data_IF_957749151677
#
_entry.id   IF_957749151677
#
_cell.length_a   1.000
_cell.length_b   1.000
_cell.length_c   1.000
_cell.angle_alpha   90.00
_cell.angle_beta   90.00
_cell.angle_gamma   90.00
#
_symmetry.space_group_name_H-M   'P 1'
#
loop_
_entity.id
_entity.type
_entity.pdbx_description
1 polymer ?
#
# COMPACT_ATOMS: atom_id res chain seq x y z
N UNK A 1 -15.53 84.72 -3.97
CA UNK A 1 -14.92 85.97 -4.40
C UNK A 1 -13.55 84.88 -5.23
N UNK A 2 -13.82 85.15 -6.66
CA UNK A 2 -12.49 84.76 -7.75
C UNK A 2 -12.15 83.55 -7.71
N UNK A 3 -12.01 83.12 -8.51
CA UNK A 3 -11.98 82.19 -9.71
C UNK A 3 -10.58 81.93 -9.92
N UNK A 4 -9.35 81.02 -10.28
CA UNK A 4 -8.63 81.12 -11.52
C UNK A 4 -7.97 79.39 -11.69
N UNK A 5 -8.56 79.64 -12.90
CA UNK A 5 -7.59 78.53 -14.19
C UNK A 5 -6.75 77.15 -14.20
N UNK A 6 -7.73 76.21 -14.52
CA UNK A 6 -7.71 75.22 -15.84
C UNK A 6 -5.65 75.26 -16.09
N UNK A 7 -5.24 74.23 -15.68
CA UNK A 7 -3.90 73.64 -16.78
C UNK A 7 -4.59 72.08 -17.54
N UNK A 8 -4.77 71.99 -18.56
CA UNK A 8 -4.49 70.75 -19.22
C UNK A 8 -3.32 70.26 -18.66
N UNK A 9 -3.16 68.75 -18.48
CA UNK A 9 -2.41 67.66 -18.83
C UNK A 9 -2.62 66.76 -19.52
N UNK A 10 -2.53 66.33 -21.12
CA UNK A 10 -2.47 65.31 -21.79
C UNK A 10 -2.32 63.81 -21.07
N UNK A 11 -2.94 63.21 -20.51
CA UNK A 11 -2.73 61.46 -20.48
C UNK A 11 -2.50 60.81 -21.49
N UNK A 12 -1.66 59.99 -22.06
CA UNK A 12 -1.55 59.42 -22.56
C UNK A 12 -2.19 57.65 -22.20
N UNK A 13 -2.81 57.00 -23.19
CA UNK A 13 -3.23 55.82 -22.67
C UNK A 13 -2.11 55.13 -22.56
N UNK A 14 -1.76 54.23 -21.46
CA UNK A 14 -0.57 53.04 -21.46
C UNK A 14 -1.68 52.03 -21.74
N UNK A 15 -1.30 50.87 -23.12
CA UNK A 15 -1.80 49.79 -23.32
C UNK A 15 -1.06 48.71 -22.24
N UNK A 16 -1.58 48.12 -21.19
CA UNK A 16 -1.26 46.95 -20.49
C UNK A 16 -1.46 45.88 -21.46
N UNK A 17 -0.39 45.34 -22.04
CA UNK A 17 -0.11 44.37 -22.66
C UNK A 17 -0.47 43.12 -21.47
N UNK A 18 -1.56 42.65 -21.15
CA UNK A 18 -1.71 41.39 -21.23
C UNK A 18 -1.16 40.14 -21.41
N UNK A 19 -0.49 39.84 -20.99
CA UNK A 19 -0.17 38.76 -21.50
C UNK A 19 -0.52 37.27 -20.68
N UNK A 20 -1.40 36.55 -21.64
CA UNK A 20 -2.13 35.73 -21.09
C UNK A 20 -0.93 34.38 -20.91
N UNK A 21 -0.06 33.82 -19.71
CA UNK A 21 0.19 33.00 -19.92
C UNK A 21 -0.79 31.85 -19.56
N UNK A 22 -0.38 31.33 -20.96
CA UNK A 22 -1.23 29.85 -20.92
C UNK A 22 -0.17 28.84 -20.13
N UNK A 23 -0.77 28.72 -18.34
CA UNK A 23 -0.16 27.59 -17.72
C UNK A 23 -1.05 26.86 -18.32
N UNK A 24 -0.16 25.54 -18.92
CA UNK A 24 -0.70 24.03 -19.47
C UNK A 24 -1.00 23.52 -18.07
N UNK A 25 -2.02 22.89 -18.56
CA UNK A 25 -2.73 21.90 -17.52
C UNK A 25 -1.76 20.92 -17.14
N UNK A 26 -1.86 20.17 -15.80
CA UNK A 26 -0.68 19.17 -15.86
C UNK A 26 -1.65 18.12 -16.66
N UNK A 27 -1.30 18.11 -18.32
CA UNK A 27 -1.52 16.64 -18.84
C UNK A 27 -1.82 15.24 -18.20
N UNK A 28 -2.63 14.93 -18.09
CA UNK A 28 -2.51 13.61 -17.73
C UNK A 28 -1.66 12.60 -17.94
N UNK A 29 -1.04 11.58 -17.61
CA UNK A 29 -0.56 10.83 -18.23
C UNK A 29 -0.88 9.54 -19.21
N UNK A 30 0.03 10.02 -20.10
CA UNK A 30 -0.74 9.25 -21.54
C UNK A 30 -0.76 8.00 -20.49
N UNK A 31 -1.66 6.68 -21.54
CA UNK A 31 -1.94 5.45 -21.22
C UNK A 31 -0.57 4.68 -21.48
N UNK A 32 -0.38 3.49 -20.51
CA UNK A 32 1.10 3.26 -21.19
C UNK A 32 0.76 1.96 -21.49
N UNK A 33 1.22 0.58 -22.36
CA UNK A 33 1.02 -0.44 -23.30
C UNK A 33 2.19 -1.48 -22.03
N UNK A 34 2.84 -0.44 -21.92
CA UNK A 34 4.66 -1.58 -21.37
C UNK A 34 5.11 -1.11 -20.51
N UNK A 35 4.83 -2.13 -19.10
CA UNK A 35 5.95 -2.09 -18.09
C UNK A 35 7.53 -2.05 -18.34
N UNK A 36 8.37 -0.62 -18.08
CA UNK A 36 9.69 -1.23 -18.39
C UNK A 36 10.52 -1.42 -16.83
N UNK A 37 10.77 -2.81 -17.15
CA UNK A 37 11.81 -2.83 -15.70
C UNK A 37 13.01 -2.36 -15.93
N UNK A 38 13.07 -1.72 -14.50
CA UNK A 38 13.94 -0.92 -13.86
C UNK A 38 14.64 -1.43 -13.02
N UNK A 39 14.30 -1.99 -11.87
CA UNK A 39 15.46 -3.03 -11.15
C UNK A 39 14.78 -3.58 -10.03
N UNK A 40 15.70 -4.83 -9.20
CA UNK A 40 15.26 -5.61 -8.50
C UNK A 40 14.98 -4.80 -7.09
N UNK A 41 13.80 -4.63 -6.43
CA UNK A 41 13.81 -4.22 -5.13
C UNK A 41 15.20 -5.16 -4.02
N UNK A 42 15.79 -4.33 -3.23
CA UNK A 42 16.59 -4.99 -2.40
C UNK A 42 15.97 -5.75 -1.36
N UNK A 43 16.46 -6.78 -1.18
CA UNK A 43 16.21 -7.89 -0.18
C UNK A 43 17.44 -8.43 0.19
N UNK A 44 17.59 -8.37 1.20
CA UNK A 44 19.00 -8.54 2.04
C UNK A 44 18.60 -10.51 2.55
N UNK A 45 17.52 -10.91 2.85
CA UNK A 45 17.36 -11.76 3.68
C UNK A 45 16.06 -12.68 3.58
N UNK A 46 14.80 -12.06 3.29
CA UNK A 46 13.64 -12.30 2.84
C UNK A 46 13.75 -13.11 1.79
N UNK A 47 13.01 -14.09 1.44
CA UNK A 47 12.94 -15.37 0.35
C UNK A 47 11.88 -15.67 -0.02
N UNK A 48 11.11 -16.03 0.55
CA UNK A 48 9.50 -16.46 0.43
C UNK A 48 8.36 -14.89 -0.43
N UNK A 49 9.31 -13.72 -0.78
CA UNK A 49 8.84 -13.25 -1.94
C UNK A 49 10.20 -12.24 -2.63
N UNK A 50 9.42 -11.82 -3.84
CA UNK A 50 10.17 -10.95 -4.65
C UNK A 50 9.81 -9.84 -5.13
N UNK A 51 10.49 -8.28 -5.21
CA UNK A 51 10.07 -7.15 -6.09
C UNK A 51 10.71 -6.32 -7.17
N UNK A 52 9.88 -6.43 -8.15
CA UNK A 52 10.15 -5.74 -9.29
C UNK A 52 10.29 -4.72 -9.46
N UNK A 53 11.18 -3.60 -9.77
CA UNK A 53 10.48 -2.00 -9.59
C UNK A 53 10.56 -1.56 -11.36
N UNK A 54 9.45 -0.70 -11.67
CA UNK A 54 9.20 -0.53 -13.38
C UNK A 54 9.46 0.74 -13.09
N UNK A 55 9.86 1.31 -14.27
CA UNK A 55 10.27 3.08 -14.61
C UNK A 55 8.77 4.16 -14.19
N UNK A 56 7.87 3.07 -14.35
CA UNK A 56 6.48 4.04 -14.03
C UNK A 56 6.20 3.75 -12.52
N UNK A 57 7.54 3.66 -11.77
CA UNK A 57 7.21 3.98 -9.95
C UNK A 57 6.08 2.68 -9.75
N UNK A 58 6.24 1.72 -10.65
CA UNK A 58 5.14 0.36 -10.52
C UNK A 58 5.88 -1.12 -9.50
N UNK A 59 5.87 -1.42 -8.84
CA UNK A 59 6.27 -2.46 -8.38
C UNK A 59 5.24 -3.92 -8.60
N UNK A 60 5.99 -5.27 -9.10
CA UNK A 60 5.54 -6.45 -9.19
C UNK A 60 6.30 -6.87 -7.93
N UNK A 61 5.27 -7.46 -6.99
CA UNK A 61 5.47 -8.27 -5.56
C UNK A 61 5.02 -9.74 -6.38
N UNK A 62 5.87 -10.82 -6.29
CA UNK A 62 5.70 -12.00 -6.81
C UNK A 62 6.34 -13.34 -4.92
N UNK A 63 4.90 -13.71 -5.03
CA UNK A 63 5.11 -14.81 -3.64
C UNK A 63 4.95 -16.07 -4.66
N UNK A 64 6.11 -16.55 -4.43
CA UNK A 64 6.11 -17.90 -5.77
C UNK A 64 5.32 -19.11 -4.86
N UNK A 65 5.48 -19.64 -3.95
CA UNK A 65 4.77 -20.59 -3.44
C UNK A 65 3.03 -20.23 -3.02
N UNK A 66 2.72 -18.95 -3.33
CA UNK A 66 1.29 -18.74 -3.13
C UNK A 66 0.75 -18.79 -4.74
N UNK A 67 2.15 -18.58 -5.50
CA UNK A 67 1.38 -18.60 -7.11
C UNK A 67 0.82 -17.11 -7.19
N UNK A 68 1.10 -15.70 -6.26
CA UNK A 68 0.33 -14.69 -6.73
C UNK A 68 1.15 -13.67 -7.08
N UNK A 69 0.91 -12.90 -7.72
CA UNK A 69 1.47 -11.71 -8.47
C UNK A 69 0.87 -10.68 -8.42
N UNK A 70 1.08 -9.58 -7.34
CA UNK A 70 0.69 -8.46 -7.24
C UNK A 70 1.45 -6.89 -8.01
N UNK A 71 0.57 -6.37 -9.40
CA UNK A 71 1.43 -5.09 -9.12
C UNK A 71 0.47 -3.82 -8.76
N UNK A 72 1.53 -3.74 -7.53
CA UNK A 72 1.56 -2.32 -6.78
C UNK A 72 1.96 -1.36 -7.59
N UNK A 73 0.32 -0.37 -7.69
CA UNK A 73 0.65 1.31 -8.41
C UNK A 73 0.89 2.39 -7.70
N UNK A 74 1.62 2.94 -7.82
CA UNK A 74 1.74 4.40 -7.28
C UNK A 74 0.14 5.50 -7.56
N UNK A 75 -0.28 6.21 -6.46
CA UNK A 75 -0.88 7.18 -6.55
C UNK A 75 -0.86 8.04 -8.13
N UNK A 76 -1.84 8.27 -8.46
CA UNK A 76 -1.61 8.92 -10.28
C UNK A 76 -0.87 8.24 -10.93
N UNK A 77 -0.31 6.87 -10.61
CA UNK A 77 0.19 5.98 -12.17
C UNK A 77 -0.65 5.73 -13.40
N UNK A 78 -0.30 6.47 -14.66
CA UNK A 78 -1.49 6.12 -15.91
C UNK A 78 -2.17 4.83 -15.88
N UNK A 79 -3.24 4.66 -16.16
CA UNK A 79 -3.71 3.27 -16.71
C UNK A 79 -3.23 2.42 -17.47
N UNK A 80 -3.19 1.31 -16.79
CA UNK A 80 -2.71 -0.02 -18.30
C UNK A 80 -3.48 -0.42 -19.23
N UNK A 81 -3.23 -0.32 -20.49
CA UNK A 81 -4.38 -0.76 -20.98
C UNK A 81 -4.17 -2.15 -21.09
N UNK A 82 -3.34 -2.46 -20.46
CA UNK A 82 -3.17 -4.26 -20.51
C UNK A 82 -2.90 -4.96 -19.43
N UNK A 83 -3.50 -5.25 -18.48
CA UNK A 83 -2.79 -6.60 -17.44
C UNK A 83 -2.25 -7.96 -17.75
N UNK A 84 -1.01 -8.34 -17.35
CA UNK A 84 -0.61 -9.59 -17.82
C UNK A 84 -1.66 -10.74 -16.73
N UNK A 85 -1.52 -11.35 -17.72
CA UNK A 85 -2.08 -12.86 -17.40
C UNK A 85 -1.62 -13.22 -15.57
N UNK A 86 -2.65 -13.48 -14.93
CA UNK A 86 -2.63 -13.84 -12.95
C UNK A 86 -1.94 -13.03 -12.39
N UNK A 87 -1.69 -11.48 -12.96
CA UNK A 87 -1.41 -10.19 -12.21
C UNK A 87 -2.35 -9.73 -11.69
N UNK A 88 -2.83 -9.38 -10.34
CA UNK A 88 -3.32 -8.66 -10.08
C UNK A 88 -3.16 -7.15 -9.70
N UNK A 89 -3.70 -6.29 -10.11
CA UNK A 89 -3.45 -4.74 -9.57
C UNK A 89 -4.19 -3.92 -8.57
N UNK A 90 -3.11 -3.65 -8.08
CA UNK A 90 -3.47 -2.98 -6.78
C UNK A 90 -3.44 -1.71 -6.73
N UNK A 91 -3.97 -0.66 -6.10
CA UNK A 91 -3.32 1.15 -5.75
C UNK A 91 -3.03 1.46 -4.46
N UNK A 92 -1.93 1.58 -4.99
CA UNK A 92 -1.57 2.63 -3.50
C UNK A 92 -2.04 3.70 -3.17
N UNK A 93 -1.93 3.79 -1.64
CA UNK A 93 -1.82 3.10 -0.85
C UNK A 93 -3.12 2.09 -0.77
N UNK A 94 -2.78 1.11 -0.48
CA UNK A 94 -3.84 -0.33 -0.14
C UNK A 94 -4.89 0.41 0.86
N UNK A 95 -5.93 0.49 1.17
CA UNK A 95 -6.70 0.39 2.71
C UNK A 95 -8.24 -0.72 2.14
N UNK A 96 -8.64 -0.50 3.30
CA UNK A 96 -9.74 -1.28 4.12
C UNK A 96 -9.48 -2.91 3.92
N UNK A 97 -8.33 -3.01 4.56
CA UNK A 97 -7.60 -4.72 4.73
C UNK A 97 -7.99 -4.92 5.46
N UNK A 98 -8.15 -6.33 5.19
CA UNK A 98 -9.14 -7.61 5.99
C UNK A 98 -7.45 -8.17 6.44
N UNK A 99 -7.16 -8.05 7.90
CA UNK A 99 -5.64 -8.59 8.39
C UNK A 99 -6.49 -9.61 9.26
N UNK A 100 -6.10 -11.29 8.36
CA UNK A 100 -6.24 -12.22 9.27
C UNK A 100 -4.76 -12.78 9.66
N UNK A 101 -3.86 -12.96 9.07
CA UNK A 101 -2.26 -12.98 8.99
C UNK A 101 -1.97 -11.83 10.42
N UNK A 102 -1.40 -12.80 11.86
CA UNK A 102 -1.16 -12.31 12.79
C UNK A 102 -0.19 -11.46 13.05
N UNK A 103 1.14 -12.40 12.64
CA UNK A 103 2.39 -11.86 12.31
C UNK A 103 2.44 -10.22 11.70
N UNK A 104 1.51 -9.97 10.96
CA UNK A 104 1.91 -9.12 9.54
C UNK A 104 1.10 -7.17 11.02
N UNK A 105 0.82 -8.05 11.89
CA UNK A 105 -0.25 -6.67 12.76
C UNK A 105 0.99 -5.90 13.15
N UNK A 106 2.12 -6.49 13.54
CA UNK A 106 3.19 -5.22 14.27
C UNK A 106 3.79 -4.86 12.84
N UNK A 107 4.11 -5.40 11.89
CA UNK A 107 4.61 -4.78 10.83
C UNK A 107 3.38 -3.17 10.48
N UNK A 108 2.62 -3.35 10.68
CA UNK A 108 1.42 -2.20 10.14
C UNK A 108 1.65 -1.39 11.28
N UNK A 109 1.54 -1.90 12.54
CA UNK A 109 2.18 -0.94 13.73
C UNK A 109 3.38 0.24 13.10
N UNK A 110 4.51 -0.55 13.03
CA UNK A 110 6.26 -0.23 12.79
C UNK A 110 6.00 1.15 11.57
N UNK A 111 4.90 0.71 10.52
CA UNK A 111 4.36 1.72 9.19
C UNK A 111 3.53 2.83 9.41
N UNK A 112 3.29 3.30 10.77
CA UNK A 112 2.12 3.76 11.52
C UNK A 112 0.98 3.41 10.67
N UNK A 113 0.67 2.47 10.04
CA UNK A 113 -0.50 2.14 8.83
C UNK A 113 -1.38 1.44 9.66
N UNK A 114 -1.56 1.12 11.01
CA UNK A 114 -2.95 0.43 11.50
C UNK A 114 -4.17 1.37 10.84
N UNK A 115 -4.48 2.47 10.09
CA UNK A 115 -5.64 2.96 9.90
C UNK A 115 -6.40 2.52 8.25
N UNK A 116 -5.28 1.72 7.87
CA UNK A 116 -4.88 1.01 6.21
C UNK A 116 -6.13 -0.35 6.69
N UNK A 117 -6.03 -1.09 8.08
CA UNK A 117 -6.69 -1.99 8.30
C UNK A 117 -8.03 -1.85 8.79
N UNK A 118 -8.84 -1.95 7.80
CA UNK A 118 -10.73 -1.75 8.44
C UNK A 118 -10.93 -3.39 9.36
N UNK A 119 -10.60 -4.45 8.91
CA UNK A 119 -11.33 -5.42 9.13
C UNK A 119 -10.11 -6.52 9.89
N UNK A 120 -10.57 -7.65 11.13
CA UNK A 120 -9.42 -8.52 11.53
C UNK A 120 -9.70 -9.55 11.33
N UNK A 121 -9.15 -10.33 11.02
CA UNK A 121 -9.91 -12.11 11.71
C UNK A 121 -9.55 -12.71 13.36
N UNK A 122 -8.47 -11.98 14.10
CA UNK A 122 -8.53 -11.91 15.45
C UNK A 122 -9.07 -10.96 16.08
N UNK A 123 -10.39 -11.45 17.55
CA UNK A 123 -11.27 -11.00 18.07
C UNK A 123 -9.79 -9.89 18.82
N UNK A 124 -10.37 -8.69 19.60
CA UNK A 124 -9.74 -8.12 20.30
C UNK A 124 -8.99 -8.47 21.87
N UNK A 125 -9.74 -9.64 22.19
CA UNK A 125 -9.10 -10.40 22.99
C UNK A 125 -7.84 -11.04 22.83
N UNK A 126 -7.85 -11.74 21.96
CA UNK A 126 -6.88 -12.30 20.92
C UNK A 126 -5.50 -11.53 20.71
N UNK A 127 -5.62 -10.23 20.54
CA UNK A 127 -4.03 -9.61 20.49
C UNK A 127 -3.38 -9.36 21.81
N UNK A 128 -2.58 -9.02 21.37
CA UNK A 128 -1.29 -9.13 22.66
C UNK A 128 -0.71 -7.93 22.69
N UNK A 129 -0.75 -7.07 21.06
CA UNK A 129 -0.41 -5.84 21.19
C UNK A 129 -1.94 -4.89 21.03
N UNK A 130 -1.22 -4.18 22.10
CA UNK A 130 -2.48 -2.75 22.56
C UNK A 130 -3.20 -1.69 21.91
N UNK A 131 -1.78 -1.28 21.11
CA UNK A 131 -2.33 -0.46 19.93
C UNK A 131 -3.21 -1.39 19.29
N UNK A 132 -3.55 -2.35 18.88
CA UNK A 132 -4.11 -3.71 18.04
C UNK A 132 -5.50 -3.45 18.63
N UNK A 133 -5.58 -4.02 20.03
CA UNK A 133 -6.27 -4.09 21.09
C UNK A 133 -7.31 -2.81 20.84
N UNK A 134 -7.02 -1.97 21.59
CA UNK A 134 -7.38 -0.10 21.36
C UNK A 134 -8.35 0.21 20.17
N UNK A 135 -7.96 0.08 19.10
CA UNK A 135 -7.78 0.10 17.76
C UNK A 135 -9.50 -0.56 17.55
N UNK A 136 -9.42 -1.98 17.53
CA UNK A 136 -10.61 -2.81 17.81
C UNK A 136 -11.55 -2.15 18.65
N UNK A 137 -11.14 -2.13 19.70
CA UNK A 137 -12.12 -1.33 21.24
C UNK A 137 -13.09 -0.59 20.89
N UNK A 138 -12.10 0.58 20.09
CA UNK A 138 -12.68 2.11 19.67
C UNK A 138 -13.50 2.02 18.33
N UNK A 139 -13.47 0.46 17.71
CA UNK A 139 -14.79 0.53 16.24
C UNK A 139 -13.75 0.64 15.39
N UNK A 140 -12.44 1.17 15.28
CA UNK A 140 -11.11 1.47 13.46
C UNK A 140 -11.67 0.02 13.24
N UNK A 141 -10.85 -0.54 13.85
CA UNK A 141 -10.64 -2.25 13.46
C UNK A 141 -12.09 -2.50 13.94
N UNK A 142 -12.76 -3.67 12.73
CA UNK A 142 -13.85 -4.54 13.24
C UNK A 142 -13.48 -5.65 13.00
N UNK A 143 -14.34 -6.81 13.70
CA UNK A 143 -14.14 -8.41 13.96
C UNK A 143 -14.77 -8.75 12.64
N UNK A 144 -14.59 -9.05 11.78
CA UNK A 144 -14.76 -10.20 10.37
C UNK A 144 -14.43 -11.06 10.21
N UNK A 145 -14.53 -12.10 11.35
CA UNK A 145 -14.35 -13.83 11.23
C UNK A 145 -13.15 -14.39 10.53
N UNK A 146 -12.72 -15.44 11.23
CA UNK A 146 -11.40 -15.81 10.85
C UNK A 146 -11.30 -16.22 9.55
N UNK A 147 -9.85 -17.09 9.08
CA UNK A 147 -9.74 -17.36 7.72
C UNK A 147 -10.75 -18.92 7.26
N UNK A 148 -11.10 -19.42 8.38
CA UNK A 148 -12.05 -20.59 7.84
C UNK A 148 -13.35 -20.27 8.05
N UNK A 149 -13.86 -18.94 8.47
CA UNK A 149 -15.65 -18.73 8.36
C UNK A 149 -15.45 -16.97 8.45
N UNK A 150 -14.69 -16.41 7.56
CA UNK A 150 -15.00 -14.50 7.37
C UNK A 150 -16.40 -14.61 7.18
N UNK A 151 -16.50 -13.17 7.72
CA UNK A 151 -17.91 -12.41 7.54
C UNK A 151 -18.34 -11.95 6.27
N UNK A 152 -18.69 -12.83 5.13
CA UNK A 152 -18.48 -11.59 4.07
C UNK A 152 -19.20 -10.75 3.73
N UNK A 153 -20.87 -10.26 4.34
CA UNK A 153 -21.20 -9.19 4.04
C UNK A 153 -20.53 -8.13 4.67
N UNK A 154 -19.76 -8.19 6.12
CA UNK A 154 -18.97 -6.90 6.61
C UNK A 154 -17.78 -6.80 5.82
N UNK A 155 -17.27 -8.12 5.19
CA UNK A 155 -16.10 -7.64 4.43
C UNK A 155 -16.49 -7.21 3.04
N UNK A 156 -17.62 -7.53 2.24
CA UNK A 156 -17.88 -6.53 1.09
C UNK A 156 -18.34 -4.67 1.31
N UNK A 157 -19.13 -4.86 2.71
CA UNK A 157 -19.39 -3.49 3.16
C UNK A 157 -18.87 -2.68 3.66
N UNK A 158 -17.25 -3.14 4.11
CA UNK A 158 -16.13 -2.39 4.26
C UNK A 158 -15.54 -1.54 3.18
N UNK A 159 -15.45 -2.48 2.01
CA UNK A 159 -15.19 -2.02 0.81
C UNK A 159 -13.66 -3.05 1.08
N UNK A 160 -13.48 -4.48 0.89
CA UNK A 160 -12.20 -3.98 1.38
C UNK A 160 -11.22 -4.65 0.12
N UNK A 161 -10.04 -3.66 0.57
CA UNK A 161 -9.24 -3.58 -0.95
C UNK A 161 -7.84 -4.73 -1.18
N UNK A 162 -7.40 -5.50 0.26
CA UNK A 162 -7.24 -6.88 0.49
C UNK A 162 -7.13 -7.58 1.28
N UNK A 163 -7.67 -8.90 1.34
CA UNK A 163 -7.35 -9.62 2.40
C UNK A 163 -5.79 -10.51 2.64
N UNK A 164 -5.00 -10.03 3.62
CA UNK A 164 -4.00 -10.33 4.23
C UNK A 164 -4.28 -11.92 4.89
N UNK A 165 -4.38 -13.30 4.32
CA UNK A 165 -4.34 -14.27 4.98
C UNK A 165 -3.02 -14.89 5.81
N UNK A 166 -3.18 -15.95 6.43
CA UNK A 166 -2.37 -16.95 6.63
C UNK A 166 -2.20 -18.35 5.69
N UNK A 167 -1.28 -18.94 6.08
CA UNK A 167 -1.39 -20.42 5.16
C UNK A 167 -2.24 -21.00 5.14
N UNK A 168 -2.86 -21.03 6.46
CA UNK A 168 -3.98 -22.02 7.34
C UNK A 168 -5.58 -21.72 5.71
N UNK A 169 -5.29 -20.85 5.26
CA UNK A 169 -6.50 -20.36 4.51
C UNK A 169 -6.17 -21.76 3.27
N UNK A 170 -5.39 -22.60 2.94
CA UNK A 170 -4.95 -23.79 2.50
C UNK A 170 -5.95 -25.01 2.54
N UNK A 171 -6.52 -24.75 4.05
CA UNK A 171 -7.25 -25.95 4.70
C UNK A 171 -8.53 -25.70 4.26
N UNK A 172 -8.27 -24.59 3.67
CA UNK A 172 -10.38 -24.13 3.45
C UNK A 172 -9.80 -23.02 2.11
N UNK A 173 -9.37 -24.16 0.84
CA UNK A 173 -9.52 -23.41 -0.91
C UNK A 173 -10.77 -22.35 -0.86
N UNK A 174 -11.72 -22.85 -0.64
CA UNK A 174 -13.22 -22.63 -0.88
C UNK A 174 -13.35 -21.29 -0.58
N UNK A 175 -12.79 -20.59 1.04
CA UNK A 175 -12.72 -19.59 1.08
C UNK A 175 -11.88 -18.63 0.16
N UNK A 176 -10.50 -18.87 0.49
CA UNK A 176 -9.84 -18.02 -0.44
C UNK A 176 -10.63 -17.72 -1.48
N UNK A 177 -11.16 -18.91 -2.85
CA UNK A 177 -11.90 -18.51 -3.80
C UNK A 177 -13.09 -17.59 -4.05
N UNK A 178 -13.43 -17.57 -2.46
CA UNK A 178 -15.15 -16.89 -2.52
C UNK A 178 -14.97 -15.47 -2.67
N UNK A 179 -13.43 -15.34 -2.05
CA UNK A 179 -13.53 -13.82 -1.47
C UNK A 179 -12.84 -13.28 -2.56
N UNK A 180 -12.00 -14.42 -3.76
CA UNK A 180 -11.84 -13.62 -4.90
C UNK A 180 -12.27 -14.15 -6.29
N UNK A 181 -13.61 -14.20 -6.01
CA UNK A 181 -15.39 -14.53 -6.86
C UNK A 181 -15.54 -12.96 -6.59
N UNK A 182 -15.55 -12.38 -5.34
CA UNK A 182 -15.85 -11.40 -5.00
C UNK A 182 -14.97 -10.27 -5.43
N UNK A 183 -14.24 -10.14 -5.92
CA UNK A 183 -13.26 -9.58 -6.49
C UNK A 183 -12.18 -9.02 -5.78
N UNK A 184 -12.26 -9.28 -4.60
CA UNK A 184 -11.48 -9.14 -3.46
C UNK A 184 -9.74 -9.81 -3.60
N UNK A 185 -8.91 -9.07 -4.00
CA UNK A 185 -7.24 -10.01 -3.76
C UNK A 185 -7.05 -10.44 -2.47
N UNK A 186 -6.59 -11.35 -2.42
CA UNK A 186 -5.72 -12.45 -1.32
C UNK A 186 -4.38 -12.45 -1.32
N UNK A 187 -3.78 -11.95 -0.55
CA UNK A 187 -2.37 -12.25 -0.19
C UNK A 187 -2.36 -13.15 0.67
N UNK A 188 -1.38 -14.53 0.54
CA UNK A 188 -0.88 -15.19 1.45
C UNK A 188 0.00 -15.00 2.17
N UNK A 189 0.36 -14.43 3.29
CA UNK A 189 1.49 -13.95 3.92
C UNK A 189 2.25 -15.49 4.78
N UNK A 190 3.51 -15.02 4.09
CA UNK A 190 4.30 -16.32 4.25
C UNK A 190 6.16 -16.03 5.23
N UNK A 191 5.73 -15.12 5.79
CA UNK A 191 7.18 -14.70 6.80
C UNK A 191 7.53 -15.24 7.70
N UNK A 192 6.20 -16.58 8.18
CA UNK A 192 6.51 -17.60 9.12
C UNK A 192 7.44 -18.42 8.51
N UNK A 193 7.80 -18.40 7.11
CA UNK A 193 8.03 -19.55 6.59
C UNK A 193 9.69 -19.14 6.12
N UNK A 194 10.25 -18.06 6.09
CA UNK A 194 11.67 -17.32 6.06
C UNK A 194 12.60 -18.12 7.35
N UNK A 195 13.35 -18.51 6.82
CA UNK A 195 14.69 -19.12 7.57
C UNK A 195 15.36 -18.47 8.74
N UNK A 196 15.09 -17.29 8.44
CA UNK A 196 15.66 -16.24 9.76
C UNK A 196 15.10 -15.12 10.71
N UNK A 197 15.14 -15.04 11.70
CA UNK A 197 14.29 -13.51 12.32
C UNK A 197 14.11 -12.24 11.59
N UNK A 198 15.31 -12.15 10.44
CA UNK A 198 16.01 -10.92 9.77
C UNK A 198 15.24 -11.21 9.16
N UNK A 199 15.25 -12.37 7.87
CA UNK A 199 14.35 -12.33 6.71
C UNK A 199 12.64 -12.33 6.83
N UNK A 200 12.37 -12.75 8.21
CA UNK A 200 10.74 -12.38 8.38
C UNK A 200 10.35 -11.04 8.74
N UNK A 201 11.23 -10.32 9.26
CA UNK A 201 11.19 -8.28 9.63
C UNK A 201 11.96 -7.80 8.42
N UNK A 202 11.96 -8.40 7.43
CA UNK A 202 12.36 -7.96 6.19
C UNK A 202 10.74 -7.95 5.32
N UNK A 203 9.50 -8.68 5.94
CA UNK A 203 8.52 -8.66 4.85
C UNK A 203 8.53 -7.41 4.71
N UNK A 204 8.51 -6.48 6.29
CA UNK A 204 8.08 -4.92 6.24
C UNK A 204 8.22 -4.08 4.84
N UNK A 205 9.23 -4.62 4.27
CA UNK A 205 9.35 -4.11 3.10
C UNK A 205 7.77 -4.33 2.32
N UNK A 206 7.30 -5.41 2.34
CA UNK A 206 6.39 -5.86 1.29
C UNK A 206 5.16 -4.84 2.08
N UNK A 207 4.68 -4.62 3.30
CA UNK A 207 3.87 -3.93 3.49
C UNK A 207 4.25 -2.20 3.07
N UNK A 208 5.66 -2.12 2.64
CA UNK A 208 5.45 -0.69 2.50
C UNK A 208 5.35 -0.56 1.17
N UNK A 209 5.54 -1.27 0.09
CA UNK A 209 5.47 -1.11 -1.29
C UNK A 209 4.13 -1.55 -1.02
N UNK A 210 3.09 -1.99 -0.22
CA UNK A 210 1.68 -1.95 -0.16
C UNK A 210 0.80 -0.50 0.05
N UNK A 211 1.37 0.02 1.00
CA UNK A 211 0.75 1.32 1.70
C UNK A 211 1.67 2.85 1.17
N UNK A 212 2.83 2.44 0.19
CA UNK A 212 3.43 4.06 -0.46
C UNK A 212 4.42 4.38 0.37
N UNK A 213 4.88 3.74 1.70
CA UNK A 213 6.02 3.72 2.85
C UNK A 213 7.31 2.82 3.18
N UNK A 214 7.71 2.45 1.57
CA UNK A 214 8.96 2.51 0.89
C UNK A 214 9.93 2.61 2.18
N UNK A 215 9.82 3.89 2.26
CA UNK A 215 11.04 4.96 3.14
C UNK A 215 11.09 4.96 4.21
N UNK A 216 10.15 4.24 5.24
CA UNK A 216 10.11 4.50 6.41
C UNK A 216 9.85 2.74 6.40
N UNK A 217 9.68 1.49 5.45
CA UNK A 217 9.55 0.10 5.88
C UNK A 217 11.23 0.11 5.95
N UNK A 218 12.23 1.08 5.21
CA UNK A 218 13.42 0.46 5.16
C UNK A 218 14.61 0.81 6.01
N UNK A 219 14.14 2.41 6.29
CA UNK A 219 14.84 3.03 7.61
C UNK A 219 14.29 1.92 9.10
N UNK A 220 13.14 1.66 9.06
CA UNK A 220 12.52 0.52 10.25
C UNK A 220 13.59 -0.85 10.63
N UNK A 221 13.04 -1.92 9.34
CA UNK A 221 13.93 -2.55 8.77
C UNK A 221 15.64 -2.59 9.37
N UNK A 222 16.06 -1.64 8.62
CA UNK A 222 17.70 -1.15 9.03
C UNK A 222 18.23 -0.85 10.46
N UNK A 223 17.41 -0.63 11.34
CA UNK A 223 17.59 0.18 12.05
C UNK A 223 17.33 -1.41 13.10
N UNK A 224 16.59 -2.31 13.11
CA UNK A 224 16.20 -3.94 13.76
C UNK A 224 17.26 -4.17 13.24
N UNK A 225 17.72 -4.48 12.39
CA UNK A 225 19.02 -5.23 11.77
C UNK A 225 19.80 -5.00 12.42
N UNK A 226 20.40 -3.24 12.53
CA UNK A 226 21.80 -3.18 13.39
C UNK A 226 21.75 -3.86 14.48
N UNK A 227 20.37 -3.74 15.63
CA UNK A 227 20.14 -4.16 16.79
C UNK A 227 20.25 -5.84 16.84
N UNK A 228 19.86 -6.68 16.06
CA UNK A 228 19.84 -7.65 15.84
C UNK A 228 21.36 -8.70 15.67
N UNK A 229 21.68 -7.93 14.46
CA UNK A 229 23.18 -8.57 14.17
C UNK A 229 24.23 -9.03 14.86
N UNK A 230 24.65 -7.69 15.61
CA UNK A 230 25.80 -8.27 16.88
C UNK A 230 25.01 -9.68 17.56
N UNK A 231 23.90 -9.97 17.67
CA UNK A 231 23.10 -11.17 18.61
C UNK A 231 23.39 -12.59 18.08
N UNK A 232 23.41 -12.47 16.27
CA UNK A 232 23.89 -13.88 15.50
C UNK A 232 24.88 -14.07 15.41
N UNK A 233 26.04 -13.40 15.89
CA UNK A 233 27.29 -13.57 15.70
C UNK A 233 27.82 -14.31 17.11
N UNK A 234 27.04 -14.47 17.90
CA UNK A 234 27.39 -15.14 19.53
C UNK A 234 27.35 -16.50 19.18
#
# INVERSE_FOLDING_TARGET
MKLTRAQFLKALPAAALVLAGCAAAPTAPADTDELVFDHAYPLDYATQFTADCYADGSTLLTIPDAQAKFLVRPEGAATLRTVPDGVTVLQQPVQNIYLVSTSAMDLFLHLDALDSIALSGTRAEGWYLDEAKQAMQSGRIAYAGKYSAPDYERILTAECGLAVENTMIYHTPEVKEQLERFGIPVLVERSSYESSPLARMEWIKLYGILLGKEALAEEVFTQQAQRIAPLLEQ
#
